data_IF_617411858395
#
_entry.id   IF_617411858395
#
_cell.length_a   1.000
_cell.length_b   1.000
_cell.length_c   1.000
_cell.angle_alpha   90.00
_cell.angle_beta   90.00
_cell.angle_gamma   90.00
#
_symmetry.space_group_name_H-M   'P 1'
#
loop_
_entity.id
_entity.type
_entity.pdbx_description
1 polymer ?
#
# COMPACT_ATOMS: atom_id res chain seq x y z
N UNK A 1 1.20 7.96 -8.40
CA UNK A 1 0.15 7.20 -7.00
C UNK A 1 0.16 7.43 -5.84
N UNK A 2 -0.07 8.50 -4.82
CA UNK A 2 0.55 9.05 -3.80
C UNK A 2 0.03 7.93 -2.36
N UNK A 3 -1.04 6.91 -2.38
CA UNK A 3 -1.75 6.21 -1.83
C UNK A 3 -0.36 5.02 -1.50
N UNK A 4 -0.19 4.16 -3.19
CA UNK A 4 0.53 3.03 -2.67
C UNK A 4 2.29 3.80 -1.97
N UNK A 5 3.04 4.92 -2.76
CA UNK A 5 3.60 5.59 -1.90
C UNK A 5 3.44 5.51 -0.93
N UNK A 6 2.55 6.31 -0.44
CA UNK A 6 2.40 6.31 1.29
C UNK A 6 2.06 5.13 1.67
N UNK A 7 1.50 3.84 1.65
CA UNK A 7 1.60 2.28 1.82
C UNK A 7 3.20 1.60 2.19
N UNK A 8 3.95 2.22 1.21
CA UNK A 8 5.14 1.98 1.05
C UNK A 8 6.23 2.68 2.35
N UNK A 9 5.62 3.93 2.02
CA UNK A 9 6.46 4.60 2.90
C UNK A 9 6.35 4.50 4.85
N UNK A 10 4.86 4.00 4.53
CA UNK A 10 4.17 3.85 6.43
C UNK A 10 5.22 2.23 6.71
N UNK A 11 5.00 1.60 5.38
CA UNK A 11 5.50 -0.26 6.14
C UNK A 11 7.27 0.58 5.99
N UNK A 12 8.10 1.18 4.98
CA UNK A 12 9.55 0.81 5.38
C UNK A 12 9.97 1.69 6.31
N UNK A 13 8.94 2.81 6.87
CA UNK A 13 8.77 3.71 8.45
C UNK A 13 8.88 2.59 9.20
N UNK A 14 7.77 1.49 9.21
CA UNK A 14 7.48 0.98 10.45
C UNK A 14 8.13 -0.70 10.60
N UNK A 15 8.55 -0.80 8.99
CA UNK A 15 9.42 -1.88 9.52
C UNK A 15 10.25 -2.45 10.50
N UNK A 16 11.34 -1.70 10.63
CA UNK A 16 12.04 -1.58 11.84
C UNK A 16 11.45 -1.99 13.43
N UNK A 17 10.80 -1.38 13.61
CA UNK A 17 9.74 -1.06 14.48
C UNK A 17 8.81 -2.23 15.11
N UNK A 18 8.65 -3.23 13.73
CA UNK A 18 7.70 -4.05 13.29
C UNK A 18 8.67 -5.55 13.87
N UNK A 19 9.61 -5.35 13.02
CA UNK A 19 11.11 -6.30 13.35
C UNK A 19 11.50 -6.29 15.00
N UNK A 20 11.66 -5.29 15.48
CA UNK A 20 11.67 -5.16 16.95
C UNK A 20 10.52 -5.78 17.96
N UNK A 21 9.56 -5.55 17.46
CA UNK A 21 8.16 -6.22 18.37
C UNK A 21 7.91 -7.60 17.92
N UNK A 22 8.68 -8.73 16.45
CA UNK A 22 8.06 -9.37 16.30
C UNK A 22 9.64 -10.16 17.05
N UNK A 23 10.73 -9.84 16.87
CA UNK A 23 11.54 -10.34 17.74
C UNK A 23 11.40 -10.38 19.31
N UNK A 24 10.84 -9.66 20.10
CA UNK A 24 10.39 -9.22 21.05
C UNK A 24 9.31 -10.67 21.42
N UNK A 25 8.03 -10.89 20.33
CA UNK A 25 7.55 -11.81 20.45
C UNK A 25 7.83 -12.95 20.59
N UNK A 26 8.83 -13.50 19.31
CA UNK A 26 9.90 -14.77 19.59
C UNK A 26 10.41 -15.26 20.39
N UNK A 27 10.91 -14.08 21.31
CA UNK A 27 11.94 -14.05 22.67
C UNK A 27 10.75 -14.73 23.75
N UNK A 28 9.62 -14.18 24.09
CA UNK A 28 8.64 -14.14 24.43
C UNK A 28 7.95 -15.72 24.80
N UNK A 29 8.34 -16.40 22.96
CA UNK A 29 7.78 -17.98 23.40
C UNK A 29 9.25 -18.73 23.72
N UNK A 30 10.32 -18.40 23.56
CA UNK A 30 11.25 -19.20 24.17
C UNK A 30 11.93 -18.95 25.25
N UNK A 31 11.52 -17.72 26.26
CA UNK A 31 11.78 -17.34 27.50
C UNK A 31 10.87 -17.00 28.46
N UNK A 32 9.71 -17.66 28.78
CA UNK A 32 8.51 -16.99 29.29
C UNK A 32 8.82 -16.33 30.38
N UNK A 33 9.37 -16.07 31.41
CA UNK A 33 10.15 -15.51 32.10
C UNK A 33 10.78 -14.16 31.88
N UNK A 34 11.30 -14.38 30.60
CA UNK A 34 11.65 -12.36 30.61
C UNK A 34 11.08 -11.67 30.36
N UNK A 35 10.93 -10.47 31.29
CA UNK A 35 10.56 -9.53 31.26
C UNK A 35 10.49 -8.68 29.81
N UNK A 36 9.79 -8.63 29.15
CA UNK A 36 9.47 -8.01 27.98
C UNK A 36 9.63 -6.51 28.16
N UNK A 37 9.10 -5.63 29.70
CA UNK A 37 9.47 -4.44 29.99
C UNK A 37 10.82 -3.90 29.86
N UNK A 38 11.93 -4.85 30.38
CA UNK A 38 13.53 -4.75 30.09
C UNK A 38 14.03 -4.08 28.67
N UNK A 39 13.32 -4.40 27.50
CA UNK A 39 14.01 -3.95 26.26
C UNK A 39 13.32 -2.94 25.92
N UNK A 40 12.13 -2.00 26.69
CA UNK A 40 11.64 -1.01 26.96
C UNK A 40 10.87 -0.70 25.90
N UNK A 41 9.74 -2.01 25.05
CA UNK A 41 8.38 -1.19 24.45
C UNK A 41 8.00 -1.51 25.59
N UNK A 42 6.71 -0.72 25.25
CA UNK A 42 5.54 -0.19 26.38
C UNK A 42 4.32 -1.29 25.71
N UNK A 43 3.83 -1.54 26.32
CA UNK A 43 2.11 -1.93 25.83
C UNK A 43 1.25 -1.41 24.91
N UNK A 44 1.63 -0.13 24.94
CA UNK A 44 1.02 0.87 23.73
C UNK A 44 1.33 0.76 23.18
N UNK A 45 2.64 0.15 22.36
CA UNK A 45 3.51 0.59 21.20
C UNK A 45 3.09 -0.54 20.33
N UNK A 46 3.22 -1.23 21.24
CA UNK A 46 2.50 -3.02 20.81
C UNK A 46 1.01 -2.92 19.77
N UNK A 47 0.11 -2.49 20.92
CA UNK A 47 -1.11 -2.49 20.62
C UNK A 47 -1.69 -1.40 19.41
N UNK A 48 -1.11 -0.34 19.07
CA UNK A 48 -0.56 0.23 18.08
C UNK A 48 -0.15 0.20 16.86
N UNK A 49 0.88 -0.53 17.01
CA UNK A 49 1.21 -1.71 15.88
C UNK A 49 0.47 -2.64 15.53
N UNK A 50 -0.17 -3.53 16.34
CA UNK A 50 -0.95 -4.01 15.78
C UNK A 50 -2.54 -3.86 14.96
N UNK A 51 -2.76 -2.78 15.45
CA UNK A 51 -4.04 -1.66 15.08
C UNK A 51 -3.37 -1.58 13.50
N UNK A 52 -2.45 -0.57 13.63
CA UNK A 52 -1.33 -0.13 12.69
C UNK A 52 -1.69 -1.22 11.27
N UNK A 53 -0.73 -2.40 11.64
CA UNK A 53 -0.63 -3.59 10.47
C UNK A 53 -2.20 -3.88 10.41
N UNK A 54 -3.50 -3.75 11.03
CA UNK A 54 -4.96 -4.71 11.02
C UNK A 54 -5.24 -3.39 9.75
N UNK A 55 -4.77 -2.22 9.91
CA UNK A 55 -5.83 -1.32 9.21
C UNK A 55 -4.39 -1.29 7.87
N UNK A 56 -3.52 -1.62 8.06
CA UNK A 56 -3.09 -1.64 6.11
C UNK A 56 -3.12 -3.07 5.61
N UNK A 57 -2.65 -3.74 5.81
CA UNK A 57 -3.08 -4.98 5.28
C UNK A 57 -4.07 -4.89 4.25
N UNK A 58 -5.58 -4.50 4.47
CA UNK A 58 -6.78 -4.70 3.72
C UNK A 58 -6.29 -3.32 2.21
N UNK A 59 -6.10 -2.57 2.51
CA UNK A 59 -5.00 -1.18 2.01
C UNK A 59 -3.99 -2.15 0.61
N UNK A 60 -3.35 -2.48 1.16
CA UNK A 60 -2.13 -3.30 0.55
C UNK A 60 -3.15 -4.86 -0.29
N UNK A 61 -4.10 -5.21 -0.01
CA UNK A 61 -4.43 -6.57 -0.62
C UNK A 61 -5.43 -5.62 -2.01
N UNK A 62 -6.36 -4.45 -1.34
CA UNK A 62 -6.96 -3.96 -2.75
C UNK A 62 -6.56 -3.08 -3.40
N UNK A 63 -5.25 -2.50 -3.09
CA UNK A 63 -4.70 -1.20 -3.93
C UNK A 63 -3.57 -1.75 -4.92
N UNK A 64 -3.02 -2.65 -5.13
CA UNK A 64 -2.59 -3.15 -6.17
C UNK A 64 -3.24 -3.76 -7.26
N UNK A 65 -4.63 -4.62 -6.75
CA UNK A 65 -5.24 -4.76 -8.05
C UNK A 65 -5.82 -3.62 -8.92
N UNK A 66 -6.30 -2.85 -8.22
CA UNK A 66 -7.26 -1.78 -8.60
C UNK A 66 -6.23 -1.02 -9.39
N UNK A 67 -4.98 -0.68 -8.88
CA UNK A 67 -3.46 0.17 -9.53
C UNK A 67 -3.72 -0.58 -11.09
N UNK A 68 -3.07 -1.68 -11.13
CA UNK A 68 -3.07 -2.94 -12.11
C UNK A 68 -4.09 -2.64 -13.23
N UNK A 69 -5.50 -2.54 -12.38
CA UNK A 69 -6.50 -2.43 -13.75
C UNK A 69 -6.70 -1.00 -14.39
N UNK A 70 -6.57 0.15 -13.83
CA UNK A 70 -6.54 1.20 -13.97
C UNK A 70 -5.26 2.20 -14.29
N UNK A 71 -3.93 1.23 -14.19
CA UNK A 71 -2.96 1.99 -14.92
C UNK A 71 -3.11 2.49 -16.56
N UNK A 72 -3.18 0.79 -17.09
CA UNK A 72 -3.73 0.57 -18.04
C UNK A 72 -4.76 1.83 -18.78
N UNK A 73 -5.54 1.56 -18.28
CA UNK A 73 -6.79 2.64 -19.14
C UNK A 73 -6.32 3.96 -19.18
N UNK A 74 -5.80 4.70 -17.99
CA UNK A 74 -4.93 5.82 -17.89
C UNK A 74 -3.88 5.98 -18.84
N UNK A 75 -3.35 4.93 -19.40
CA UNK A 75 -2.33 4.81 -20.26
C UNK A 75 -3.17 5.26 -21.89
N UNK A 76 -4.24 4.58 -21.95
CA UNK A 76 -5.32 4.78 -23.34
C UNK A 76 -6.18 5.69 -23.28
N UNK A 77 -6.63 6.27 -21.96
CA UNK A 77 -7.31 7.25 -21.57
C UNK A 77 -8.58 6.76 -21.82
N UNK A 78 -8.79 5.78 -21.28
CA UNK A 78 -10.12 5.45 -21.37
C UNK A 78 -10.75 4.79 -19.76
N UNK A 79 -11.99 5.25 -19.80
CA UNK A 79 -12.43 5.18 -18.49
C UNK A 79 -13.19 3.41 -18.57
N UNK A 80 -13.35 2.52 -17.31
CA UNK A 80 -13.52 1.67 -16.89
C UNK A 80 -14.74 1.10 -17.58
N UNK A 81 -15.74 2.19 -18.00
CA UNK A 81 -16.71 2.00 -19.11
C UNK A 81 -16.86 1.65 -20.35
N UNK A 82 -15.86 2.57 -21.00
CA UNK A 82 -15.53 2.54 -22.47
C UNK A 82 -14.40 1.20 -22.77
N UNK A 83 -13.89 0.88 -21.53
CA UNK A 83 -13.47 -0.48 -22.20
C UNK A 83 -13.96 -1.83 -21.80
N UNK A 84 -15.58 -1.57 -21.52
CA UNK A 84 -16.71 -3.00 -21.51
C UNK A 84 -16.69 -2.80 -23.10
N UNK A 85 -16.87 -1.69 -24.30
CA UNK A 85 -17.32 -1.54 -25.14
C UNK A 85 -16.07 -2.40 -26.55
N UNK A 86 -16.44 -2.63 -27.14
CA UNK A 86 -15.80 -3.57 -28.60
C UNK A 86 -16.00 -2.78 -29.96
N UNK A 87 -16.87 -2.20 -30.04
CA UNK A 87 -17.81 -1.66 -31.16
C UNK A 87 -17.43 -0.09 -31.45
N UNK A 88 -16.12 0.45 -30.74
CA UNK A 88 -16.16 1.59 -31.53
C UNK A 88 -14.39 1.86 -30.79
N UNK A 89 -13.67 2.11 -31.82
CA UNK A 89 -12.37 2.88 -31.81
C UNK A 89 -12.18 3.94 -30.92
N UNK A 90 -10.88 4.00 -29.52
CA UNK A 90 -11.03 4.71 -28.94
C UNK A 90 -10.43 6.40 -29.49
N UNK A 91 -11.00 7.29 -29.29
CA UNK A 91 -10.70 8.47 -29.99
C UNK A 91 -10.29 9.59 -29.30
N UNK A 92 -10.14 9.12 -27.99
CA UNK A 92 -9.04 9.75 -26.84
C UNK A 92 -7.95 9.51 -26.77
N UNK A 93 -7.46 8.83 -27.14
CA UNK A 93 -5.98 8.16 -26.96
C UNK A 93 -4.93 8.76 -27.67
N UNK A 94 -4.65 9.91 -27.11
CA UNK A 94 -3.43 10.80 -27.84
C UNK A 94 -2.06 10.07 -27.28
N UNK A 95 -1.51 9.19 -27.16
CA UNK A 95 -0.15 8.60 -26.66
C UNK A 95 -0.08 8.25 -25.38
N UNK A 96 0.75 7.76 -24.59
CA UNK A 96 1.04 7.48 -22.98
C UNK A 96 1.37 8.82 -21.95
N UNK A 97 2.14 9.89 -22.83
CA UNK A 97 3.00 11.12 -22.03
C UNK A 97 1.50 11.37 -22.08
N UNK A 98 1.09 11.88 -23.47
CA UNK A 98 -0.47 12.76 -23.08
C UNK A 98 -1.17 12.51 -22.69
N UNK A 99 -1.85 11.46 -22.71
CA UNK A 99 -2.76 10.64 -21.57
C UNK A 99 -2.66 11.16 -20.30
N UNK A 100 -1.35 10.44 -19.97
CA UNK A 100 -0.75 10.88 -18.16
C UNK A 100 -1.13 11.93 -17.90
N UNK A 101 -0.78 12.81 -19.16
CA UNK A 101 -0.96 14.63 -18.83
C UNK A 101 -2.55 15.10 -18.52
N UNK A 102 -2.89 14.50 -19.24
CA UNK A 102 -4.82 14.61 -18.78
C UNK A 102 -5.01 14.43 -17.03
N UNK A 103 -4.19 13.24 -16.55
CA UNK A 103 -4.90 12.72 -15.39
C UNK A 103 -4.07 13.34 -14.05
N UNK A 104 -2.54 13.51 -14.46
CA UNK A 104 -1.44 14.19 -13.56
C UNK A 104 -1.26 15.56 -13.72
N UNK A 105 -1.61 16.13 -14.78
CA UNK A 105 -1.28 17.35 -14.90
C UNK A 105 0.16 17.47 -16.17
N UNK A 106 0.57 18.76 -16.32
CA UNK A 106 2.03 18.92 -17.49
C UNK A 106 2.79 18.76 -16.17
N UNK A 107 3.86 18.08 -16.53
CA UNK A 107 4.98 18.04 -15.48
C UNK A 107 6.24 19.43 -15.78
#
# INVERSE_FOLDING_TARGET
CYGSFACIAVLATTFPELFLCLDSMLRLQTMPDAPWEAEGIRLTDAWLLLILGAMVLPFMMIFPPMAFSHLPLAAYNQTYLENQYDNMANPYNLGTEANFAQVFGEF
#
